data_IF_920551078421
#
_entry.id   IF_920551078421
#
_cell.length_a   1.000
_cell.length_b   1.000
_cell.length_c   1.000
_cell.angle_alpha   90.00
_cell.angle_beta   90.00
_cell.angle_gamma   90.00
#
_symmetry.space_group_name_H-M   'P 1'
#
loop_
_entity.id
_entity.type
_entity.pdbx_description
1 polymer ?
#
# COMPACT_ATOMS: atom_id res chain seq x y z
N UNK A 1 47.96 -34.37 3.21
CA UNK A 1 47.04 -34.88 2.69
C UNK A 1 46.34 -33.59 1.79
N UNK A 2 46.78 -33.45 -0.14
CA UNK A 2 46.56 -32.43 -0.92
C UNK A 2 45.03 -32.40 -1.31
N UNK A 3 44.14 -33.58 -1.23
CA UNK A 3 42.67 -33.31 -1.60
C UNK A 3 42.08 -32.05 -0.84
N UNK A 4 42.05 -32.00 0.22
CA UNK A 4 40.91 -30.73 0.95
C UNK A 4 41.45 -29.35 0.63
N UNK A 5 42.68 -28.80 0.39
CA UNK A 5 42.69 -27.97 -0.36
C UNK A 5 42.59 -27.88 -1.56
N UNK A 6 42.83 -28.38 -2.49
CA UNK A 6 41.91 -28.53 -3.88
C UNK A 6 40.17 -28.61 -3.66
N UNK A 7 39.47 -29.02 -2.92
CA UNK A 7 38.05 -28.94 -2.73
C UNK A 7 37.99 -27.46 -2.07
N UNK A 8 38.84 -27.05 -0.95
CA UNK A 8 38.33 -25.53 -0.88
C UNK A 8 38.56 -24.41 -2.04
N UNK A 9 40.19 -24.94 -2.77
CA UNK A 9 40.21 -23.88 -4.02
C UNK A 9 39.05 -24.25 -4.73
N UNK A 10 38.70 -25.28 -5.33
CA UNK A 10 37.07 -25.33 -6.08
C UNK A 10 35.63 -25.04 -5.70
N UNK A 11 35.77 -24.44 -4.39
CA UNK A 11 34.99 -24.45 -3.85
C UNK A 11 34.58 -22.73 -3.51
N UNK A 12 35.94 -21.99 -3.50
CA UNK A 12 35.61 -20.95 -3.73
C UNK A 12 35.98 -20.02 -5.18
N UNK A 13 36.19 -21.17 -6.17
CA UNK A 13 36.25 -20.78 -7.78
C UNK A 13 34.81 -20.68 -7.84
N UNK A 14 33.94 -21.38 -7.39
CA UNK A 14 32.60 -21.73 -7.82
C UNK A 14 31.96 -20.83 -7.12
N UNK A 15 32.08 -20.53 -5.84
CA UNK A 15 31.08 -19.25 -5.26
C UNK A 15 31.27 -17.95 -5.61
N UNK A 16 32.45 -17.23 -6.32
CA UNK A 16 32.72 -16.61 -7.36
C UNK A 16 32.16 -16.33 -8.43
N UNK A 17 32.26 -17.68 -9.39
CA UNK A 17 31.31 -17.85 -10.61
C UNK A 17 29.92 -17.91 -10.04
N UNK A 18 29.10 -17.96 -8.99
CA UNK A 18 27.94 -17.91 -8.71
C UNK A 18 27.32 -16.54 -8.11
N UNK A 19 28.53 -15.50 -7.60
CA UNK A 19 28.31 -14.22 -7.25
C UNK A 19 28.39 -13.34 -8.91
N UNK A 20 29.21 -14.06 -9.85
CA UNK A 20 29.59 -13.25 -10.96
C UNK A 20 27.99 -13.31 -11.74
N UNK A 21 27.41 -14.08 -11.80
CA UNK A 21 26.27 -15.25 -12.96
C UNK A 21 24.93 -14.17 -12.08
N UNK A 22 25.06 -14.33 -10.55
CA UNK A 22 23.82 -13.57 -9.38
C UNK A 22 24.31 -11.41 -9.74
N UNK A 23 25.23 -11.21 -9.86
CA UNK A 23 25.68 -9.74 -10.54
C UNK A 23 24.96 -9.61 -11.67
N UNK A 24 25.91 -10.13 -12.86
CA UNK A 24 25.04 -9.98 -14.12
C UNK A 24 23.53 -10.47 -14.23
N UNK A 25 23.00 -11.07 -13.59
CA UNK A 25 21.25 -11.34 -13.52
C UNK A 25 20.59 -10.02 -12.99
N UNK A 26 21.34 -9.99 -11.85
CA UNK A 26 21.00 -8.32 -11.37
C UNK A 26 20.93 -6.93 -12.50
N UNK A 27 22.04 -6.39 -13.07
CA UNK A 27 22.15 -6.15 -13.42
C UNK A 27 21.07 -5.81 -14.58
N UNK A 28 20.82 -6.69 -15.38
CA UNK A 28 20.34 -7.38 -16.59
C UNK A 28 18.38 -7.05 -16.20
N UNK A 29 18.11 -7.17 -14.33
CA UNK A 29 16.61 -6.95 -13.85
C UNK A 29 17.17 -5.35 -13.79
N UNK A 30 17.94 -4.66 -13.10
CA UNK A 30 17.62 -3.46 -12.89
C UNK A 30 17.55 -2.82 -14.30
N UNK A 31 18.25 -2.83 -15.22
CA UNK A 31 18.01 -2.33 -16.57
C UNK A 31 16.51 -2.59 -16.70
N UNK A 32 16.02 -3.45 -16.97
CA UNK A 32 14.37 -3.61 -16.82
C UNK A 32 13.85 -2.97 -16.21
N UNK A 33 13.79 -2.76 -15.27
CA UNK A 33 13.20 -2.42 -13.75
C UNK A 33 13.47 -0.18 -14.57
N UNK A 34 14.49 0.27 -14.63
CA UNK A 34 14.85 1.80 -15.23
C UNK A 34 14.11 2.04 -16.60
N UNK A 35 14.22 0.77 -17.45
CA UNK A 35 13.09 0.76 -18.95
C UNK A 35 11.74 1.22 -18.62
N UNK A 36 11.15 0.46 -17.69
CA UNK A 36 9.86 0.11 -16.97
C UNK A 36 9.40 1.56 -16.37
N UNK A 37 10.54 2.09 -15.57
CA UNK A 37 10.38 3.45 -14.96
C UNK A 37 10.18 4.55 -15.81
N UNK A 38 11.42 4.68 -17.03
CA UNK A 38 11.20 5.78 -18.15
C UNK A 38 9.94 5.89 -19.11
N UNK A 39 9.47 4.58 -18.97
CA UNK A 39 7.90 4.20 -19.53
C UNK A 39 6.89 4.82 -18.98
N UNK A 40 7.10 4.60 -17.47
CA UNK A 40 5.81 4.81 -17.04
C UNK A 40 5.90 6.74 -16.26
N UNK A 41 7.32 7.03 -16.79
CA UNK A 41 7.33 8.86 -15.62
C UNK A 41 7.69 8.25 -14.67
N UNK A 42 7.86 7.10 -14.25
CA UNK A 42 7.93 6.86 -12.78
C UNK A 42 9.25 7.14 -12.48
N UNK A 43 9.35 8.11 -11.10
CA UNK A 43 10.81 8.38 -10.39
C UNK A 43 11.27 7.87 -9.25
N UNK A 44 12.20 7.69 -8.31
CA UNK A 44 12.29 7.17 -7.52
C UNK A 44 11.23 7.88 -6.06
N UNK A 45 10.74 8.89 -5.86
CA UNK A 45 9.97 9.69 -4.91
C UNK A 45 8.76 8.98 -5.32
N UNK A 46 8.24 8.74 -6.73
CA UNK A 46 7.11 8.30 -6.91
C UNK A 46 6.50 7.08 -6.09
N UNK A 47 8.00 6.07 -6.28
CA UNK A 47 8.23 4.80 -5.75
C UNK A 47 8.25 5.25 -4.20
N UNK A 48 8.62 5.52 -3.47
CA UNK A 48 8.75 5.62 -2.23
C UNK A 48 7.36 6.26 -1.62
N UNK A 49 7.03 7.64 -2.34
CA UNK A 49 5.39 8.30 -2.12
C UNK A 49 4.53 6.70 -1.93
N UNK A 50 4.60 6.25 -2.69
CA UNK A 50 2.96 4.91 -2.57
C UNK A 50 4.09 3.52 -1.85
N UNK A 51 5.26 3.21 -1.53
CA UNK A 51 5.74 2.13 -0.73
C UNK A 51 5.52 2.65 0.65
N UNK A 52 5.86 4.29 0.74
CA UNK A 52 5.31 4.34 2.76
C UNK A 52 3.91 4.13 2.51
N UNK A 53 3.59 2.92 3.11
CA UNK A 53 2.53 2.69 3.99
C UNK A 53 2.19 4.11 4.58
N UNK A 54 1.48 4.80 4.02
CA UNK A 54 0.72 5.82 5.27
C UNK A 54 -0.15 5.77 5.45
N UNK A 55 -0.15 5.27 6.80
CA UNK A 55 -1.40 4.76 7.80
C UNK A 55 -2.05 5.80 7.70
N UNK A 56 -2.98 5.73 6.55
CA UNK A 56 -4.29 7.12 6.79
C UNK A 56 -4.57 7.00 7.98
N UNK A 57 -4.43 8.81 8.58
CA UNK A 57 -4.29 9.16 10.14
C UNK A 57 -6.32 8.73 9.75
N UNK A 58 -6.60 8.03 10.43
CA UNK A 58 -7.67 7.86 10.96
C UNK A 58 -8.18 9.09 11.70
N UNK A 59 -9.60 9.46 10.80
CA UNK A 59 -10.06 11.00 11.04
C UNK A 59 -10.23 11.23 12.69
N UNK A 60 -9.18 12.48 12.65
CA UNK A 60 -9.53 12.87 14.22
C UNK A 60 -10.48 12.70 14.72
N UNK A 61 -10.86 11.53 15.89
CA UNK A 61 -11.72 11.76 16.58
C UNK A 61 -11.85 12.86 17.52
N UNK A 62 -12.71 13.99 16.84
CA UNK A 62 -12.61 15.16 18.36
C UNK A 62 -12.02 16.72 17.66
N UNK A 63 -11.74 16.84 16.51
CA UNK A 63 -12.40 18.47 15.57
C UNK A 63 -13.80 18.31 15.89
N UNK A 64 -14.14 19.22 16.96
CA UNK A 64 -15.53 19.67 17.06
C UNK A 64 -16.07 20.36 15.90
N UNK A 65 -16.60 19.95 14.99
CA UNK A 65 -17.26 20.61 13.97
C UNK A 65 -19.02 20.48 14.75
N UNK A 66 -18.92 21.77 15.16
CA UNK A 66 -20.52 22.29 15.74
C UNK A 66 -21.19 21.75 14.31
N UNK A 67 -21.95 20.52 14.31
CA UNK A 67 -22.58 20.37 13.37
C UNK A 67 -22.20 18.66 13.40
N UNK A 68 -22.50 18.14 14.30
CA UNK A 68 -22.51 16.38 14.64
C UNK A 68 -24.05 15.73 15.43
N UNK A 69 -25.32 15.92 14.88
CA UNK A 69 -26.34 15.66 15.25
C UNK A 69 -26.33 14.29 14.47
N UNK A 70 -26.38 13.27 15.11
CA UNK A 70 -25.93 11.91 15.06
C UNK A 70 -25.71 10.79 16.44
N UNK A 71 -25.98 10.70 17.72
CA UNK A 71 -25.34 10.35 18.81
C UNK A 71 -26.90 10.43 19.87
N UNK A 72 -28.02 9.65 20.08
CA UNK A 72 -28.62 9.11 20.73
C UNK A 72 -28.45 9.28 22.31
N UNK A 73 -28.88 9.91 23.06
CA UNK A 73 -29.16 10.31 24.24
C UNK A 73 -30.78 11.40 24.37
N UNK A 74 -31.52 10.85 24.31
CA UNK A 74 -32.56 10.03 25.22
C UNK A 74 -32.78 11.38 26.09
N UNK A 75 -34.42 11.96 25.74
CA UNK A 75 -34.98 12.13 26.75
C UNK A 75 -35.95 13.56 26.61
N UNK A 76 -37.44 13.78 26.14
CA UNK A 76 -37.93 14.79 26.50
C UNK A 76 -38.59 15.89 25.89
N UNK A 77 -39.58 15.76 24.32
CA UNK A 77 -40.69 16.13 24.96
C UNK A 77 -40.83 17.06 23.22
N UNK A 78 -42.05 16.61 22.87
CA UNK A 78 -43.18 17.10 22.32
C UNK A 78 -42.64 18.23 21.41
N UNK A 79 -43.07 18.37 19.76
CA UNK A 79 -43.99 19.30 19.25
C UNK A 79 -44.01 18.64 17.90
N UNK A 80 -45.50 18.32 17.48
CA UNK A 80 -45.31 17.69 15.99
C UNK A 80 -44.86 18.98 14.91
N UNK A 81 -44.94 18.17 13.65
CA UNK A 81 -44.67 18.34 12.62
C UNK A 81 -44.57 17.29 11.17
N UNK A 82 -45.15 16.89 10.54
CA UNK A 82 -45.46 16.62 9.27
C UNK A 82 -44.70 14.35 9.02
N UNK A 83 -45.54 14.05 8.52
CA UNK A 83 -45.53 12.80 8.02
C UNK A 83 -44.00 12.90 7.01
N UNK A 84 -42.62 12.70 7.36
CA UNK A 84 -41.83 12.78 6.37
C UNK A 84 -42.58 11.21 5.23
N UNK A 85 -42.22 11.62 4.58
CA UNK A 85 -42.07 10.13 3.28
C UNK A 85 -41.25 9.58 3.19
N UNK A 86 -41.02 8.12 3.86
CA UNK A 86 -40.29 7.12 2.79
C UNK A 86 -39.09 7.57 1.97
N UNK A 87 -37.93 8.03 2.22
CA UNK A 87 -36.92 8.21 0.86
C UNK A 87 -36.64 7.16 0.20
N UNK A 88 -37.25 6.06 0.26
CA UNK A 88 -36.71 4.44 -1.02
C UNK A 88 -37.99 3.90 -1.19
N UNK A 89 -38.98 4.78 -1.98
CA UNK A 89 -39.61 3.88 -2.51
C UNK A 89 -39.76 4.56 -4.12
N UNK A 90 -39.70 3.46 -4.68
CA UNK A 90 -39.55 3.81 -6.71
C UNK A 90 -40.70 4.15 -6.91
N UNK A 91 -41.46 5.31 -7.39
CA UNK A 91 -43.13 5.09 -7.38
C UNK A 91 -43.35 3.94 -8.77
N UNK A 92 -43.01 3.15 -9.11
CA UNK A 92 -43.68 2.04 -9.91
C UNK A 92 -43.11 1.23 -9.75
N UNK A 93 -42.26 0.26 -8.54
CA UNK A 93 -42.59 -0.44 -7.96
C UNK A 93 -42.36 -0.68 -6.47
N UNK A 94 -42.59 0.50 -5.90
CA UNK A 94 -42.42 0.52 -4.26
C UNK A 94 -43.75 1.23 -3.17
#
# INVERSE_FOLDING_TARGET
>A
MPALEQIQDKMKRLQAQAEALMANKAKTVVARIRKLMDQHGLTTADIDAHSATKKRAGRPSGAASEKGSGGKAVTKAKAAKGKLPPKYRDPKTG
#
